data_IF_112302235229
#
_entry.id   IF_112302235229
#
_cell.length_a   1.000
_cell.length_b   1.000
_cell.length_c   1.000
_cell.angle_alpha   90.00
_cell.angle_beta   90.00
_cell.angle_gamma   90.00
#
_symmetry.space_group_name_H-M   'P 1'
#
loop_
_entity.id
_entity.type
_entity.pdbx_description
1 polymer ?
#
# COMPACT_ATOMS: atom_id res chain seq x y z
N UNK A 1 32.92 -1.24 12.22
CA UNK A 1 32.89 -1.61 10.67
C UNK A 1 31.78 -1.53 10.04
N UNK A 2 32.00 -1.26 8.73
CA UNK A 2 31.21 -0.63 7.67
C UNK A 2 30.43 -2.51 7.43
N UNK A 3 29.17 -2.24 7.70
CA UNK A 3 28.76 -3.55 7.18
C UNK A 3 28.27 -3.05 5.50
N UNK A 4 28.17 -4.62 4.79
CA UNK A 4 28.08 -4.65 4.04
C UNK A 4 27.44 -3.61 3.10
N UNK A 5 27.11 -3.54 1.52
CA UNK A 5 26.24 -2.56 0.75
C UNK A 5 25.52 -3.10 0.18
N UNK A 6 24.18 -2.62 0.19
CA UNK A 6 22.86 -3.30 -0.33
C UNK A 6 23.04 -1.86 -2.00
N UNK A 7 22.10 -2.95 -2.96
CA UNK A 7 22.19 -2.31 -4.00
C UNK A 7 20.75 -2.33 -4.07
N UNK A 8 19.87 -1.16 -4.47
CA UNK A 8 18.61 -0.97 -4.33
C UNK A 8 18.58 -0.68 -6.08
N UNK A 9 17.77 -1.51 -6.95
CA UNK A 9 17.21 -1.36 -8.53
C UNK A 9 15.74 -1.26 -8.16
N UNK A 10 15.15 -0.86 -8.99
CA UNK A 10 13.49 -0.14 -9.50
C UNK A 10 13.66 0.40 -10.45
N UNK A 11 12.13 0.95 -11.26
CA UNK A 11 11.72 1.33 -12.35
C UNK A 11 11.99 2.79 -12.11
N UNK A 12 11.68 3.56 -11.39
CA UNK A 12 11.55 5.39 -11.10
C UNK A 12 10.46 5.80 -12.07
N UNK A 13 9.60 5.17 -12.25
CA UNK A 13 8.19 5.57 -13.07
C UNK A 13 7.53 6.82 -12.33
N UNK A 14 7.82 7.34 -10.90
CA UNK A 14 7.00 8.12 -10.39
C UNK A 14 5.93 7.56 -9.71
N UNK A 15 5.50 6.29 -9.19
CA UNK A 15 4.70 5.83 -8.78
C UNK A 15 4.95 5.81 -7.04
N UNK A 16 4.11 5.29 -6.70
CA UNK A 16 4.02 4.93 -4.78
C UNK A 16 5.55 3.91 -4.23
N UNK A 17 5.95 3.22 -5.56
CA UNK A 17 6.57 2.56 -5.66
C UNK A 17 7.79 3.14 -5.38
N UNK A 18 8.24 4.33 -5.68
CA UNK A 18 9.54 4.78 -5.70
C UNK A 18 9.34 5.53 -4.64
N UNK A 19 9.00 5.40 -3.77
CA UNK A 19 8.62 5.78 -2.41
C UNK A 19 8.99 4.90 -1.26
N UNK A 20 8.63 3.66 -1.69
CA UNK A 20 8.62 2.25 -0.59
C UNK A 20 10.66 2.29 -1.04
N UNK A 21 11.14 2.41 -2.19
CA UNK A 21 12.07 2.07 -2.81
C UNK A 21 13.12 3.46 -1.50
N UNK A 22 12.94 4.59 -1.45
CA UNK A 22 13.06 5.31 -0.87
C UNK A 22 13.49 5.00 0.84
N UNK A 23 12.00 4.80 1.09
CA UNK A 23 11.94 3.94 2.45
C UNK A 23 13.32 2.91 2.83
N UNK A 24 13.24 2.21 1.60
CA UNK A 24 14.23 0.84 2.17
C UNK A 24 15.38 1.21 1.99
N UNK A 25 15.96 2.51 1.37
CA UNK A 25 17.21 2.67 1.35
C UNK A 25 17.91 3.94 2.98
N UNK A 26 16.26 4.60 3.39
CA UNK A 26 16.26 4.89 4.49
C UNK A 26 16.64 3.83 5.99
N UNK A 27 15.73 2.73 5.76
CA UNK A 27 16.14 1.49 6.68
C UNK A 27 17.56 0.63 6.78
N UNK A 28 18.01 0.64 5.14
CA UNK A 28 19.18 0.33 4.99
C UNK A 28 20.19 1.00 5.72
N UNK A 29 20.08 2.17 5.63
CA UNK A 29 21.00 3.03 6.19
C UNK A 29 20.98 3.12 8.20
N UNK A 30 19.73 3.05 8.74
CA UNK A 30 19.21 3.26 9.33
C UNK A 30 19.84 1.31 10.56
N UNK A 31 19.92 0.64 9.76
CA UNK A 31 20.24 -0.73 10.14
C UNK A 31 22.22 -0.71 10.03
N UNK A 32 22.67 0.44 9.19
CA UNK A 32 24.25 0.80 9.37
C UNK A 32 24.72 -0.12 8.32
N UNK A 33 23.78 -0.47 6.80
CA UNK A 33 24.24 -0.86 5.74
C UNK A 33 24.64 0.78 4.53
N UNK A 34 25.26 0.01 4.40
CA UNK A 34 25.81 1.18 2.90
C UNK A 34 24.81 0.81 1.66
N UNK A 35 24.48 2.16 1.53
CA UNK A 35 23.77 1.74 -0.24
C UNK A 35 24.44 2.28 -1.40
N UNK A 36 24.44 1.42 -2.37
CA UNK A 36 25.65 1.76 -3.56
C UNK A 36 24.93 2.25 -4.59
N UNK A 37 25.46 2.84 -5.64
CA UNK A 37 25.20 3.39 -6.87
C UNK A 37 24.86 1.94 -7.93
N UNK A 38 23.51 2.10 -8.32
CA UNK A 38 23.37 1.16 -9.35
C UNK A 38 24.65 0.81 -10.72
N UNK A 39 25.29 2.66 -11.35
CA UNK A 39 25.93 2.73 -12.05
C UNK A 39 27.28 1.66 -11.96
N UNK A 40 27.41 1.42 -10.81
CA UNK A 40 29.17 0.54 -10.15
C UNK A 40 28.60 -0.40 -10.35
N UNK A 41 27.55 -1.07 -10.22
CA UNK A 41 26.87 -2.52 -10.69
C UNK A 41 27.64 -3.26 -11.56
N UNK A 42 28.06 -3.47 -12.55
CA UNK A 42 28.25 -3.44 -13.59
C UNK A 42 29.85 -4.09 -13.90
N UNK A 43 30.73 -3.45 -12.77
CA UNK A 43 32.13 -3.64 -12.04
C UNK A 43 32.18 -4.51 -10.82
N UNK A 44 31.02 -4.66 -10.38
CA UNK A 44 31.48 -5.86 -8.95
C UNK A 44 30.71 -7.08 -9.41
N UNK A 45 31.13 -8.18 -8.26
CA UNK A 45 30.65 -9.06 -8.31
C UNK A 45 29.99 -9.72 -6.73
N UNK A 46 29.20 -10.30 -6.65
CA UNK A 46 28.80 -10.83 -5.41
C UNK A 46 28.38 -10.13 -3.91
N UNK A 47 27.68 -8.74 -5.18
CA UNK A 47 26.84 -7.58 -4.36
C UNK A 47 25.38 -8.32 -4.43
N UNK A 48 24.82 -7.47 -3.13
CA UNK A 48 23.42 -7.57 -2.76
C UNK A 48 22.63 -7.13 -3.75
N UNK A 49 21.86 -7.19 -4.23
CA UNK A 49 21.12 -6.73 -5.44
C UNK A 49 19.68 -6.64 -4.94
N UNK A 50 18.78 -5.55 -4.54
CA UNK A 50 17.61 -5.82 -4.07
C UNK A 50 16.58 -5.51 -5.25
N UNK A 51 15.89 -5.50 -6.20
CA UNK A 51 14.87 -4.91 -7.19
C UNK A 51 13.54 -4.73 -6.19
N UNK A 52 12.71 -3.30 -6.10
CA UNK A 52 12.30 -2.89 -6.10
C UNK A 52 11.31 -2.15 -7.11
N UNK A 53 10.53 -3.24 -7.67
CA UNK A 53 9.76 -2.86 -9.46
C UNK A 53 8.50 -3.03 -9.10
N UNK A 54 7.88 -2.20 -9.70
CA UNK A 54 6.28 -2.39 -9.92
C UNK A 54 6.13 -3.49 -10.68
N UNK A 55 5.10 -3.88 -10.79
CA UNK A 55 4.60 -5.20 -10.69
C UNK A 55 5.67 -6.61 -10.82
N UNK A 56 6.35 -6.26 -10.15
CA UNK A 56 7.00 -7.29 -9.42
C UNK A 56 7.89 -8.60 -10.14
N UNK A 57 8.59 -7.67 -11.80
CA UNK A 57 8.83 -8.33 -12.34
C UNK A 57 10.58 -8.27 -12.28
N UNK A 58 11.34 -9.58 -12.68
CA UNK A 58 12.73 -10.36 -12.68
C UNK A 58 13.31 -9.69 -13.74
N UNK A 59 14.29 -9.07 -13.42
CA UNK A 59 14.98 -7.99 -14.53
C UNK A 59 15.99 -8.71 -14.91
N UNK A 60 16.11 -9.42 -16.33
CA UNK A 60 16.66 -10.61 -16.68
C UNK A 60 17.96 -10.71 -16.54
N UNK A 61 19.07 -9.03 -16.77
CA UNK A 61 20.15 -8.96 -16.96
C UNK A 61 20.63 -9.10 -15.09
N UNK A 62 20.56 -9.17 -14.02
CA UNK A 62 20.22 -9.78 -12.89
C UNK A 62 20.28 -10.95 -12.53
N UNK A 63 19.62 -11.81 -13.28
CA UNK A 63 19.81 -13.25 -13.26
C UNK A 63 20.75 -14.08 -13.54
N UNK A 64 21.82 -14.08 -14.50
CA UNK A 64 23.03 -14.42 -14.99
C UNK A 64 24.28 -13.89 -14.19
N UNK A 65 23.25 -12.93 -12.97
CA UNK A 65 24.89 -12.65 -12.54
C UNK A 65 25.82 -13.00 -11.06
N UNK A 66 26.89 -13.37 -10.68
CA UNK A 66 26.87 -13.31 -9.22
C UNK A 66 26.45 -13.21 -8.27
N UNK A 67 25.54 -11.73 -8.48
CA UNK A 67 24.88 -11.30 -7.18
C UNK A 67 23.93 -12.00 -6.89
N UNK A 68 23.96 -11.58 -5.27
CA UNK A 68 22.65 -12.31 -4.51
C UNK A 68 21.33 -11.42 -5.09
N UNK A 69 20.02 -11.83 -5.19
CA UNK A 69 18.93 -11.40 -5.82
C UNK A 69 17.84 -11.68 -5.05
N UNK A 70 17.51 -10.00 -4.45
CA UNK A 70 16.71 -10.04 -3.45
C UNK A 70 15.39 -9.00 -4.28
N UNK A 71 14.01 -9.24 -4.18
CA UNK A 71 13.18 -8.61 -4.78
C UNK A 71 11.83 -8.48 -3.48
N UNK A 72 10.67 -7.60 -3.82
CA UNK A 72 9.78 -7.10 -3.11
C UNK A 72 8.11 -7.90 -4.05
N UNK A 73 7.74 -8.73 -3.55
CA UNK A 73 6.58 -9.04 -4.31
C UNK A 73 5.34 -8.42 -3.35
N UNK A 74 4.45 -7.43 -4.02
CA UNK A 74 3.73 -6.81 -2.75
C UNK A 74 2.08 -7.76 -3.25
N UNK A 75 1.97 -7.79 -4.63
CA UNK A 75 0.38 -7.86 -5.23
C UNK A 75 0.50 -8.76 -6.60
N UNK A 76 -0.46 -9.29 -7.36
CA UNK A 76 -0.61 -9.52 -8.39
C UNK A 76 -0.54 -11.28 -8.95
N UNK A 77 -2.01 -11.48 -8.21
CA UNK A 77 -2.76 -13.04 -8.41
C UNK A 77 -2.21 -13.09 -9.99
N UNK A 78 -1.93 -14.51 -10.20
CA UNK A 78 -2.43 -14.88 -11.80
C UNK A 78 -3.36 -15.13 -11.97
N UNK A 79 -4.12 -14.97 -13.01
CA UNK A 79 -5.08 -15.00 -13.93
C UNK A 79 -6.16 -13.85 -13.58
N UNK A 80 -5.64 -12.97 -12.64
CA UNK A 80 -6.74 -11.65 -12.52
C UNK A 80 -6.83 -10.86 -14.40
N UNK A 81 -8.41 -10.84 -14.18
CA UNK A 81 -8.51 -11.04 -15.74
C UNK A 81 -7.87 -8.79 -16.18
N UNK A 82 -7.62 -9.01 -17.46
CA UNK A 82 -7.18 -7.73 -17.51
C UNK A 82 -5.95 -7.33 -16.93
N UNK A 83 -5.29 -8.17 -16.51
CA UNK A 83 -3.57 -7.69 -15.78
C UNK A 83 -3.15 -8.62 -15.95
N UNK A 84 -2.53 -9.14 -17.24
CA UNK A 84 -1.72 -10.41 -17.87
C UNK A 84 -0.47 -9.90 -17.50
N UNK A 85 0.05 -8.65 -17.05
CA UNK A 85 1.84 -8.80 -16.00
C UNK A 85 1.50 -9.08 -15.32
N UNK A 86 0.88 -10.08 -14.32
CA UNK A 86 0.66 -10.51 -12.61
C UNK A 86 0.99 -11.91 -13.72
N UNK A 87 0.20 -12.98 -14.66
CA UNK A 87 0.30 -14.20 -14.84
C UNK A 87 1.87 -13.46 -15.25
N UNK A 88 2.55 -13.17 -15.88
CA UNK A 88 4.37 -12.80 -16.77
C UNK A 88 5.07 -12.63 -15.52
N UNK A 89 4.64 -12.12 -14.34
CA UNK A 89 5.52 -11.88 -13.01
C UNK A 89 5.30 -13.07 -12.52
N UNK A 90 4.40 -14.23 -12.25
CA UNK A 90 4.57 -14.80 -11.24
C UNK A 90 5.27 -16.15 -12.48
N UNK A 91 4.97 -16.06 -13.80
CA UNK A 91 5.85 -17.28 -14.37
C UNK A 91 7.11 -16.85 -14.41
N UNK A 92 7.97 -15.80 -14.50
CA UNK A 92 9.18 -15.20 -14.42
C UNK A 92 9.39 -15.55 -12.94
N UNK A 93 8.94 -15.31 -11.88
CA UNK A 93 9.23 -15.90 -10.44
C UNK A 93 9.37 -17.30 -10.37
N UNK A 94 8.33 -18.30 -11.20
CA UNK A 94 8.73 -19.71 -10.91
C UNK A 94 9.60 -20.49 -11.65
N UNK A 95 9.93 -19.73 -13.05
CA UNK A 95 11.59 -19.82 -13.55
C UNK A 95 12.28 -20.06 -12.91
N UNK A 96 12.43 -18.77 -12.18
CA UNK A 96 13.90 -18.41 -11.74
C UNK A 96 13.61 -18.55 -9.85
N UNK A 97 12.63 -19.36 -9.47
CA UNK A 97 12.40 -19.72 -7.62
C UNK A 97 13.89 -19.56 -6.82
N UNK A 98 14.56 -20.72 -7.39
CA UNK A 98 15.80 -21.60 -6.76
C UNK A 98 16.72 -20.24 -7.20
N UNK A 99 17.08 -19.07 -8.01
CA UNK A 99 17.75 -17.95 -7.98
C UNK A 99 17.97 -16.79 -7.49
N UNK A 100 16.63 -16.89 -7.03
CA UNK A 100 16.14 -15.94 -5.67
C UNK A 100 16.70 -16.12 -4.31
N UNK A 101 17.49 -14.79 -3.34
CA UNK A 101 17.59 -15.13 -2.53
C UNK A 101 16.84 -14.79 -1.34
N UNK A 102 16.25 -13.80 -1.45
CA UNK A 102 15.12 -12.92 -0.52
C UNK A 102 14.37 -12.70 -1.23
N UNK A 103 12.87 -12.93 -0.78
CA UNK A 103 11.70 -12.09 -1.32
C UNK A 103 10.91 -11.36 -0.10
N UNK A 104 10.79 -9.81 -0.43
CA UNK A 104 9.85 -9.55 0.63
C UNK A 104 8.55 -9.56 0.00
N UNK A 105 7.57 -10.27 1.25
CA UNK A 105 5.79 -9.94 0.91
C UNK A 105 5.60 -9.07 2.33
N UNK A 106 4.03 -8.68 1.73
CA UNK A 106 3.66 -7.51 3.02
C UNK A 106 2.51 -8.51 3.96
N UNK A 107 2.25 -10.13 3.08
CA UNK A 107 0.81 -10.26 3.81
C UNK A 107 0.81 -11.69 3.33
N UNK A 108 0.12 -13.12 4.08
CA UNK A 108 0.48 -14.01 4.15
C UNK A 108 0.04 -14.41 2.82
N UNK A 109 -1.02 -14.10 2.25
CA UNK A 109 -1.37 -14.54 0.78
C UNK A 109 -0.09 -14.49 -0.22
N UNK A 110 0.40 -13.29 0.02
CA UNK A 110 1.64 -13.18 -1.03
C UNK A 110 2.47 -13.99 -0.26
N UNK A 111 2.55 -14.45 0.54
CA UNK A 111 3.49 -15.44 1.07
C UNK A 111 3.55 -17.04 0.82
N UNK A 112 2.23 -17.22 0.87
CA UNK A 112 1.78 -18.58 0.15
C UNK A 112 2.04 -18.43 -1.37
N UNK A 113 1.60 -17.33 -2.14
CA UNK A 113 2.01 -17.30 -3.48
C UNK A 113 3.17 -17.41 -3.80
N UNK A 114 4.00 -16.85 -3.14
CA UNK A 114 5.61 -17.17 -3.78
C UNK A 114 5.77 -18.07 -3.32
N UNK A 115 5.70 -18.74 -2.18
CA UNK A 115 6.07 -20.26 -2.12
C UNK A 115 5.81 -21.29 -2.89
N UNK A 116 4.61 -21.13 -3.00
CA UNK A 116 3.41 -22.43 -4.28
C UNK A 116 4.73 -21.86 -5.61
N UNK A 117 5.06 -20.75 -6.01
CA UNK A 117 5.93 -20.25 -6.84
C UNK A 117 7.19 -21.51 -6.99
N UNK A 118 7.50 -22.00 -6.34
CA UNK A 118 8.69 -22.51 -5.90
C UNK A 118 9.89 -22.15 -4.98
N UNK A 119 9.51 -20.46 -4.69
CA UNK A 119 10.74 -20.10 -3.97
C UNK A 119 10.98 -20.82 -2.43
N UNK A 120 11.87 -21.36 -1.72
CA UNK A 120 12.23 -21.89 -0.33
C UNK A 120 11.17 -21.00 0.40
N UNK A 121 10.62 -21.48 1.50
CA UNK A 121 10.02 -20.54 2.46
C UNK A 121 10.99 -19.44 3.29
N UNK A 122 12.05 -20.18 3.73
CA UNK A 122 13.18 -19.39 4.33
C UNK A 122 14.08 -18.55 4.05
N UNK A 123 13.30 -18.35 2.20
CA UNK A 123 13.90 -17.14 1.51
C UNK A 123 12.66 -15.70 1.44
N UNK A 124 11.74 -16.39 1.93
CA UNK A 124 10.10 -15.01 1.79
C UNK A 124 10.42 -14.62 3.27
N UNK A 125 10.29 -13.66 3.09
CA UNK A 125 10.17 -12.64 4.58
C UNK A 125 8.70 -11.82 4.34
N UNK A 126 8.04 -11.90 5.35
CA UNK A 126 6.85 -11.50 5.68
C UNK A 126 7.13 -10.06 6.09
N UNK A 127 7.24 -8.96 5.70
CA UNK A 127 7.59 -7.50 5.80
C UNK A 127 6.42 -6.66 5.59
N UNK A 128 5.68 -6.01 6.34
CA UNK A 128 4.23 -5.10 5.90
C UNK A 128 5.04 -4.00 5.45
N UNK A 129 3.53 -3.13 4.78
CA UNK A 129 4.49 -1.43 4.51
C UNK A 129 4.26 -0.68 6.09
N UNK A 130 5.04 0.09 6.08
CA UNK A 130 4.68 0.71 7.48
C UNK A 130 4.63 2.19 6.86
N UNK A 131 4.50 3.40 8.33
CA UNK A 131 3.78 4.49 8.25
C UNK A 131 4.71 5.65 8.40
N UNK A 132 4.64 6.57 7.90
CA UNK A 132 6.08 7.86 8.78
C UNK A 132 4.86 8.66 9.31
N UNK A 133 5.16 8.41 10.88
CA UNK A 133 3.99 9.14 12.15
C UNK A 133 4.47 10.45 12.00
N UNK A 134 5.58 10.65 11.19
CA UNK A 134 5.75 12.31 11.34
C UNK A 134 5.01 13.08 10.36
N UNK A 135 4.70 12.20 9.06
CA UNK A 135 3.93 12.95 8.29
C UNK A 135 2.67 12.74 8.24
N UNK A 136 2.20 12.05 9.17
CA UNK A 136 0.87 11.76 9.39
C UNK A 136 0.18 11.46 10.76
N UNK A 137 0.12 12.89 11.28
CA UNK A 137 0.46 13.23 12.67
C UNK A 137 -1.22 12.72 13.21
N UNK A 138 -1.30 12.81 14.04
CA UNK A 138 -2.81 12.58 15.02
C UNK A 138 -3.11 13.72 14.72
N UNK A 139 -4.36 14.02 14.06
CA UNK A 139 -5.29 15.00 14.12
C UNK A 139 -6.16 15.21 15.27
N UNK A 140 -6.50 16.43 15.48
CA UNK A 140 -7.98 16.67 16.41
C UNK A 140 -9.61 15.97 15.78
N UNK A 141 -10.41 15.55 16.55
CA UNK A 141 -11.67 15.23 15.71
C UNK A 141 -12.40 16.45 15.05
N UNK A 142 -13.07 16.08 14.02
CA UNK A 142 -13.76 16.85 13.39
C UNK A 142 -15.00 17.95 14.04
N UNK A 143 -15.15 18.35 14.18
CA UNK A 143 -16.11 19.44 14.21
C UNK A 143 -16.68 20.33 13.54
N UNK A 144 -17.61 19.42 12.22
CA UNK A 144 -18.03 19.93 10.97
C UNK A 144 -19.86 19.97 11.01
N UNK A 145 -20.44 20.28 10.40
CA UNK A 145 -21.96 19.44 10.35
C UNK A 145 -21.98 18.84 8.86
N UNK A 146 -20.50 18.64 7.71
CA UNK A 146 -20.40 17.87 6.67
C UNK A 146 -19.70 16.96 7.21
N UNK A 147 -20.79 15.61 6.80
CA UNK A 147 -19.65 14.19 7.01
C UNK A 147 -19.06 13.72 5.36
N UNK A 148 -17.27 13.59 6.00
CA UNK A 148 -16.65 13.85 4.44
C UNK A 148 -16.28 12.57 4.85
N UNK A 149 -16.28 11.47 3.46
CA UNK A 149 -15.51 10.64 2.89
C UNK A 149 -14.43 10.94 2.27
N UNK A 150 -13.11 10.13 2.70
CA UNK A 150 -11.98 10.22 2.15
C UNK A 150 -11.29 9.26 1.27
N UNK A 151 -11.06 9.34 -0.04
CA UNK A 151 -10.40 8.12 -1.42
C UNK A 151 -8.74 8.86 -1.55
N UNK A 152 -7.70 7.69 -0.74
CA UNK A 152 -7.11 8.42 -1.40
C UNK A 152 -5.93 7.11 -1.80
N UNK A 153 -6.84 6.95 -2.98
CA UNK A 153 -6.01 6.01 -4.15
C UNK A 153 -5.70 6.48 -5.14
N UNK A 154 -4.84 6.22 -6.46
CA UNK A 154 -5.08 6.35 -7.79
C UNK A 154 -5.91 5.15 -8.42
N UNK A 155 -7.18 5.55 -8.93
CA UNK A 155 -8.24 5.05 -9.35
C UNK A 155 -8.42 4.69 -10.61
N UNK A 156 -7.70 5.46 -11.59
CA UNK A 156 -7.83 5.58 -12.72
C UNK A 156 -6.64 5.60 -13.61
N UNK A 157 -6.82 4.62 -15.06
CA UNK A 157 -6.02 4.46 -15.35
C UNK A 157 -4.68 5.51 -16.44
N UNK A 158 -3.39 5.31 -16.21
CA UNK A 158 -2.35 6.39 -16.97
C UNK A 158 -2.18 7.86 -15.68
N UNK A 159 -1.64 8.55 -16.13
CA UNK A 159 -1.19 9.34 -15.00
C UNK A 159 -2.19 10.89 -15.70
N UNK A 160 -2.76 10.90 -16.22
CA UNK A 160 -4.17 12.14 -17.03
C UNK A 160 -4.83 12.01 -16.28
N UNK A 161 -5.93 12.61 -16.72
CA UNK A 161 -7.54 12.76 -16.00
C UNK A 161 -8.09 11.90 -15.35
N UNK A 162 -7.60 10.06 -15.60
CA UNK A 162 -8.08 8.96 -15.17
C UNK A 162 -9.46 8.66 -15.18
N UNK A 163 -10.22 8.90 -16.88
CA UNK A 163 -11.67 8.73 -17.15
C UNK A 163 -12.02 6.92 -17.48
N UNK A 164 -10.66 5.99 -17.44
CA UNK A 164 -10.74 4.99 -17.93
C UNK A 164 -10.55 4.20 -16.18
N UNK A 165 -11.36 3.62 -15.39
CA UNK A 165 -11.04 3.05 -14.34
C UNK A 165 -10.22 1.61 -14.26
N UNK A 166 -9.54 2.00 -13.36
CA UNK A 166 -8.42 0.94 -12.58
C UNK A 166 -9.60 0.06 -11.76
N UNK A 167 -10.29 -0.77 -12.09
CA UNK A 167 -11.04 -1.75 -11.40
C UNK A 167 -10.55 -2.39 -9.96
N UNK A 168 -9.48 -2.80 -10.14
CA UNK A 168 -8.50 -3.24 -9.29
C UNK A 168 -8.64 -2.88 -8.14
N UNK A 169 -8.89 -1.32 -8.18
CA UNK A 169 -8.95 -0.85 -6.96
C UNK A 169 -10.21 -0.09 -6.47
N UNK A 170 -11.04 -0.69 -7.38
CA UNK A 170 -12.56 -0.68 -6.87
C UNK A 170 -13.24 1.08 -7.08
N UNK A 171 -12.44 1.73 -8.25
CA UNK A 171 -13.98 3.34 -8.23
C UNK A 171 -15.21 2.94 -8.25
N UNK A 172 -15.68 2.29 -9.08
CA UNK A 172 -17.04 1.97 -9.36
C UNK A 172 -17.82 1.23 -7.96
N UNK A 173 -17.30 0.74 -7.47
CA UNK A 173 -17.52 0.08 -5.88
C UNK A 173 -17.91 0.69 -5.35
N UNK A 174 -16.62 1.90 -4.68
CA UNK A 174 -16.44 3.54 -4.25
C UNK A 174 -17.73 4.18 -4.33
N UNK A 175 -18.08 4.58 -5.67
CA UNK A 175 -19.01 5.70 -5.96
C UNK A 175 -20.38 5.04 -5.49
N UNK A 176 -20.65 3.42 -6.16
CA UNK A 176 -21.53 2.64 -5.40
C UNK A 176 -22.18 3.16 -4.14
N UNK A 177 -21.19 2.78 -3.18
CA UNK A 177 -21.24 3.28 -1.53
C UNK A 177 -21.59 4.57 -1.43
N UNK A 178 -20.98 5.44 -1.83
CA UNK A 178 -21.14 7.02 -1.76
C UNK A 178 -22.47 7.50 -1.97
N UNK A 179 -22.98 6.81 -3.25
CA UNK A 179 -24.39 7.16 -3.28
C UNK A 179 -25.01 6.57 -2.52
N UNK A 180 -25.44 5.58 -2.06
CA UNK A 180 -26.16 4.82 -1.14
C UNK A 180 -25.98 5.26 0.29
N UNK A 181 -24.88 5.81 0.73
CA UNK A 181 -24.75 6.30 2.23
C UNK A 181 -25.17 7.94 1.43
N UNK A 182 -24.98 8.70 0.65
CA UNK A 182 -25.76 10.08 0.31
C UNK A 182 -27.21 9.94 0.76
N UNK A 183 -28.40 8.89 0.68
CA UNK A 183 -29.47 9.00 0.75
C UNK A 183 -29.38 8.90 2.38
N UNK A 184 -29.43 8.23 3.24
CA UNK A 184 -29.65 8.60 4.77
C UNK A 184 -28.58 9.50 5.21
N UNK A 185 -27.58 10.31 4.49
CA UNK A 185 -26.46 11.34 4.93
C UNK A 185 -26.32 12.64 3.88
N UNK A 186 -27.65 13.29 3.83
CA UNK A 186 -27.73 14.79 2.99
C UNK A 186 -26.63 15.45 3.04
N UNK A 187 -25.76 15.87 3.79
CA UNK A 187 -24.71 16.78 4.10
C UNK A 187 -23.21 15.80 3.91
N UNK A 188 -23.85 14.53 2.96
CA UNK A 188 -21.92 14.13 2.69
C UNK A 188 -21.46 15.03 1.41
N UNK A 189 -19.99 14.74 1.78
CA UNK A 189 -19.17 14.76 0.66
C UNK A 189 -17.83 13.73 0.47
N UNK A 190 -17.46 14.44 -0.58
CA UNK A 190 -16.31 13.68 -0.53
C UNK A 190 -14.55 14.40 -0.88
N UNK A 191 -13.93 14.08 0.05
CA UNK A 191 -12.13 14.33 -0.71
C UNK A 191 -11.60 13.39 -1.07
N UNK A 192 -11.16 13.57 -2.48
CA UNK A 192 -10.30 12.40 -3.05
C UNK A 192 -9.18 13.44 -3.21
N UNK A 193 -7.88 12.77 -3.14
CA UNK A 193 -6.40 12.96 -3.01
C UNK A 193 -5.92 12.18 -4.55
N UNK A 194 -4.46 12.65 -5.49
CA UNK A 194 -3.91 11.94 -6.11
C UNK A 194 -4.49 12.24 -7.89
N UNK A 195 -3.43 11.92 -8.36
CA UNK A 195 -3.89 11.75 -9.89
C UNK A 195 -4.52 10.79 -10.36
N UNK A 196 -5.32 11.12 -11.64
CA UNK A 196 -6.08 10.13 -12.34
C UNK A 196 -7.56 9.78 -11.62
N UNK A 197 -8.13 10.99 -11.18
CA UNK A 197 -9.49 10.40 -10.89
C UNK A 197 -10.60 11.13 -11.45
N UNK A 198 -10.77 10.94 -12.58
CA UNK A 198 -11.68 11.87 -13.90
C UNK A 198 -12.69 10.60 -14.00
N UNK A 199 -12.72 9.38 -13.72
CA UNK A 199 -14.06 8.27 -13.98
C UNK A 199 -14.67 8.45 -12.14
N UNK A 200 -13.89 8.46 -10.98
CA UNK A 200 -15.36 8.92 -9.83
C UNK A 200 -15.33 10.49 -9.56
N UNK A 201 -14.77 11.60 -10.11
CA UNK A 201 -14.66 12.35 -10.09
C UNK A 201 -16.36 13.26 -10.94
N UNK A 202 -16.45 12.25 -12.49
CA UNK A 202 -17.58 12.16 -13.31
C UNK A 202 -18.84 11.72 -12.84
N UNK A 203 -18.23 10.73 -11.85
CA UNK A 203 -19.58 10.15 -11.41
C UNK A 203 -20.50 10.81 -10.30
N UNK A 204 -19.71 11.39 -9.34
CA UNK A 204 -19.70 12.32 -8.46
C UNK A 204 -20.52 13.46 -8.76
N UNK A 205 -20.05 13.66 -9.79
CA UNK A 205 -20.61 15.13 -10.64
C UNK A 205 -22.12 14.78 -11.51
N UNK A 206 -22.68 13.32 -11.97
CA UNK A 206 -23.83 13.35 -12.58
C UNK A 206 -24.48 12.83 -11.32
N UNK A 207 -23.57 12.17 -10.24
CA UNK A 207 -24.86 12.32 -8.60
C UNK A 207 -25.20 13.52 -8.22
N UNK A 208 -24.66 13.97 -8.39
CA UNK A 208 -24.60 15.90 -7.59
C UNK A 208 -24.11 15.45 -6.36
N UNK A 209 -23.21 15.10 -5.90
CA UNK A 209 -22.59 14.79 -4.80
C UNK A 209 -21.32 15.69 -4.77
N UNK A 210 -21.24 16.44 -3.70
CA UNK A 210 -20.24 17.38 -3.54
C UNK A 210 -18.76 16.96 -3.31
N UNK A 211 -17.73 17.17 -4.12
CA UNK A 211 -16.51 16.58 -3.66
C UNK A 211 -15.39 18.11 -3.45
N UNK A 212 -14.48 17.45 -2.51
CA UNK A 212 -12.89 18.20 -3.69
C UNK A 212 -11.96 17.38 -3.95
N UNK A 213 -11.01 17.66 -4.56
CA UNK A 213 -9.87 16.97 -5.24
C UNK A 213 -8.73 17.95 -5.27
N UNK A 214 -7.85 17.07 -4.44
CA UNK A 214 -6.32 17.85 -4.10
C UNK A 214 -5.21 16.68 -4.77
N UNK A 215 -4.46 17.91 -5.36
CA UNK A 215 -3.30 17.05 -6.16
C UNK A 215 -2.06 17.29 -4.55
N UNK A 216 -1.97 16.48 -3.51
CA UNK A 216 -0.98 16.24 -2.77
C UNK A 216 0.58 16.04 -3.72
N UNK A 217 1.14 17.16 -3.46
CA UNK A 217 2.64 16.92 -3.90
C UNK A 217 3.85 16.37 -3.66
N UNK A 218 3.46 16.88 -1.27
CA UNK A 218 4.16 16.58 -0.59
C UNK A 218 3.47 15.09 0.21
N UNK A 219 4.06 14.54 1.11
CA UNK A 219 3.56 13.60 1.98
C UNK A 219 2.90 14.35 3.37
N UNK A 220 3.42 15.93 3.41
CA UNK A 220 3.17 16.59 4.40
C UNK A 220 1.65 16.87 4.01
N UNK A 221 1.19 17.38 3.05
CA UNK A 221 0.42 17.67 2.42
C UNK A 221 -0.95 16.63 1.98
N UNK A 222 -0.67 15.70 2.03
CA UNK A 222 -1.40 14.28 2.12
C UNK A 222 -1.70 14.15 3.42
N UNK A 223 -0.94 14.00 4.38
CA UNK A 223 -1.13 14.05 5.89
C UNK A 223 -2.04 15.08 6.12
N UNK A 224 -2.06 15.92 5.76
CA UNK A 224 -3.29 17.39 5.86
C UNK A 224 -4.12 16.91 5.35
N UNK A 225 -4.71 16.64 4.40
CA UNK A 225 -5.72 15.98 4.02
C UNK A 225 -6.37 14.55 4.10
N UNK A 226 -5.75 14.03 5.38
CA UNK A 226 -6.18 12.62 5.71
C UNK A 226 -6.99 13.62 7.31
N UNK A 227 -6.26 14.59 7.62
CA UNK A 227 -7.32 15.73 8.99
C UNK A 227 -8.77 16.26 8.20
N UNK A 228 -9.14 16.33 6.92
CA UNK A 228 -10.33 17.04 6.38
C UNK A 228 -11.17 15.98 6.30
N UNK A 229 -11.27 14.39 6.51
CA UNK A 229 -11.96 13.49 5.90
C UNK A 229 -12.39 12.90 7.70
N UNK A 230 -13.85 12.28 7.93
CA UNK A 230 -14.24 11.68 8.83
C UNK A 230 -14.32 10.14 9.27
N UNK A 231 -14.01 9.56 7.90
CA UNK A 231 -14.02 7.94 7.41
C UNK A 231 -13.07 7.92 6.42
N UNK A 232 -12.05 6.84 6.13
CA UNK A 232 -11.10 6.33 5.28
C UNK A 232 -11.95 5.21 4.32
N UNK A 233 -11.96 5.80 2.98
CA UNK A 233 -12.85 4.36 2.59
C UNK A 233 -12.06 3.89 1.50
N UNK A 234 -11.37 2.59 1.60
CA UNK A 234 -10.42 1.26 0.65
C UNK A 234 -11.62 0.77 0.20
N UNK A 235 -12.33 0.91 -0.85
CA UNK A 235 -13.18 -0.10 -1.81
C UNK A 235 -11.90 -1.23 -2.92
N UNK A 236 -10.92 -1.33 -2.79
CA UNK A 236 -10.02 -1.99 -3.73
C UNK A 236 -10.39 -3.74 -3.55
N UNK A 237 -10.18 -3.91 -5.23
CA UNK A 237 -10.52 -5.92 -5.07
C UNK A 237 -8.96 -6.69 -4.93
N UNK A 238 -8.01 -5.82 -4.70
CA UNK A 238 -6.89 -6.53 -4.60
C UNK A 238 -5.98 -5.23 -4.25
N UNK A 239 -4.59 -5.63 -3.74
CA UNK A 239 -3.78 -4.32 -2.99
C UNK A 239 -2.76 -5.60 -2.73
N UNK A 240 -1.81 -4.98 -2.19
CA UNK A 240 -0.51 -5.56 -1.40
C UNK A 240 -0.17 -4.89 0.05
N UNK A 241 -0.53 -3.81 -0.02
CA UNK A 241 -0.97 -3.32 1.59
C UNK A 241 -1.28 -2.09 0.98
N UNK A 242 -2.72 -1.22 0.84
CA UNK A 242 -2.97 -0.46 1.00
C UNK A 242 -2.88 0.79 2.02
N UNK A 243 -1.85 1.92 1.77
CA UNK A 243 -0.99 2.57 2.65
C UNK A 243 -2.33 3.63 3.29
N UNK A 244 -3.17 3.88 2.37
CA UNK A 244 -4.01 5.28 2.25
C UNK A 244 -4.66 3.98 4.03
N UNK A 245 -4.72 3.04 4.15
CA UNK A 245 -5.34 2.48 5.58
C UNK A 245 -4.32 2.96 6.85
N UNK A 246 -2.98 2.70 6.87
CA UNK A 246 -2.45 2.90 7.84
C UNK A 246 -1.62 4.24 7.63
N UNK A 247 -2.17 5.12 6.97
CA UNK A 247 -2.05 6.95 7.21
C UNK A 247 -3.26 7.44 7.43
N UNK A 248 -4.48 6.59 7.47
CA UNK A 248 -5.49 7.37 7.91
C UNK A 248 -5.59 6.73 8.95
N UNK A 249 -5.31 5.99 9.49
CA UNK A 249 -5.07 4.96 10.86
C UNK A 249 -4.21 6.12 12.15
N UNK A 250 -3.05 6.70 11.49
CA UNK A 250 -1.97 7.18 11.74
C UNK A 250 -2.52 8.42 11.79
N UNK A 251 -3.22 9.25 11.06
CA UNK A 251 -3.49 10.47 11.40
C UNK A 251 -4.68 10.61 12.07
N UNK A 252 -5.29 9.11 12.72
CA UNK A 252 -6.75 9.42 13.53
C UNK A 252 -7.92 9.51 12.85
N UNK A 253 -8.12 8.81 11.80
CA UNK A 253 -8.91 8.92 10.91
C UNK A 253 -9.59 7.24 10.68
N UNK A 254 -10.65 7.27 10.83
CA UNK A 254 -11.71 5.65 11.08
C UNK A 254 -11.58 5.30 10.05
N UNK A 255 -11.27 3.49 9.78
CA UNK A 255 -10.77 3.30 8.15
C UNK A 255 -12.09 2.16 8.14
N UNK A 256 -12.92 2.08 6.88
CA UNK A 256 -13.27 1.37 6.41
C UNK A 256 -13.34 0.85 5.08
N UNK A 257 -12.94 -0.74 4.87
CA UNK A 257 -12.03 -1.02 3.59
C UNK A 257 -12.51 -2.79 3.35
N UNK A 258 -12.16 -2.71 2.10
CA UNK A 258 -13.00 -4.24 1.59
C UNK A 258 -11.68 -4.96 2.36
N UNK A 259 -11.51 -6.56 3.11
CA UNK A 259 -10.57 -7.13 2.99
C UNK A 259 -9.47 -7.78 2.12
N UNK A 260 -8.90 -6.98 1.36
CA UNK A 260 -7.36 -6.99 0.23
C UNK A 260 -6.13 -6.91 1.23
N UNK A 261 -5.50 -7.77 0.91
CA UNK A 261 -4.14 -7.58 0.94
C UNK A 261 -3.55 -7.34 2.44
N UNK A 262 -2.38 -6.86 3.56
CA UNK A 262 -1.76 -5.94 4.64
C UNK A 262 -3.53 -5.79 5.16
N UNK A 263 -4.54 -5.36 4.80
CA UNK A 263 -5.57 -4.26 5.59
C UNK A 263 -6.17 -5.57 6.08
N UNK A 264 -6.56 -6.86 5.22
CA UNK A 264 -6.89 -8.01 6.01
C UNK A 264 -6.38 -8.68 7.26
N UNK A 265 -5.28 -8.54 7.46
CA UNK A 265 -4.63 -9.03 8.67
C UNK A 265 -4.45 -7.77 9.47
N UNK A 266 -4.14 -6.80 9.43
CA UNK A 266 -4.23 -5.37 9.59
C UNK A 266 -5.37 -4.77 10.73
N UNK A 267 -6.39 -4.96 10.61
CA UNK A 267 -7.75 -4.72 10.73
C UNK A 267 -8.31 -5.69 11.39
N UNK A 268 -8.65 -5.53 12.41
CA UNK A 268 -9.35 -6.44 13.32
C UNK A 268 -10.85 -5.60 13.49
N UNK A 269 -11.90 -6.28 12.74
CA UNK A 269 -13.02 -5.61 12.35
C UNK A 269 -13.70 -5.75 13.69
N UNK A 270 -14.24 -4.14 13.56
CA UNK A 270 -15.38 -3.35 14.99
C UNK A 270 -14.26 -3.63 15.81
N UNK A 271 -12.76 -3.16 16.10
CA UNK A 271 -11.82 -2.89 16.85
C UNK A 271 -10.95 -1.50 16.38
N UNK A 272 -10.22 -1.91 15.30
CA UNK A 272 -9.35 -0.74 14.92
C UNK A 272 -9.67 -0.41 13.49
N UNK A 273 -10.77 -0.62 12.92
CA UNK A 273 -10.98 -0.23 11.40
C UNK A 273 -12.20 -1.08 11.65
N UNK A 274 -13.37 -0.69 10.53
CA UNK A 274 -14.31 -1.98 9.59
C UNK A 274 -13.93 -2.59 8.24
N UNK A 275 -13.84 -4.08 8.42
CA UNK A 275 -14.00 -5.05 7.29
C UNK A 275 -15.54 -5.12 6.48
N UNK A 276 -15.01 -5.00 5.38
CA UNK A 276 -16.09 -5.85 4.29
C UNK A 276 -15.65 -6.91 3.12
N UNK A 277 -16.58 -7.95 2.54
CA UNK A 277 -15.88 -8.53 1.62
C UNK A 277 -15.82 -7.13 0.54
N UNK A 278 -15.01 -8.20 -0.46
CA UNK A 278 -14.61 -7.16 -1.86
C UNK A 278 -15.69 -7.45 -2.65
N UNK A 279 -16.38 -6.50 -3.39
CA UNK A 279 -17.98 -6.04 -3.93
C UNK A 279 -19.17 -6.20 -3.13
N UNK A 280 -18.76 -6.25 -1.75
CA UNK A 280 -19.88 -6.24 -0.69
C UNK A 280 -20.59 -4.92 -0.48
N UNK A 281 -21.04 -4.17 -1.38
CA UNK A 281 -21.56 -2.52 -1.15
C UNK A 281 -22.86 -2.56 -0.40
N UNK A 282 -22.82 -3.41 0.06
CA UNK A 282 -24.42 -3.35 2.08
C UNK A 282 -23.17 -3.17 2.72
N UNK A 283 -22.59 -4.04 3.02
CA UNK A 283 -21.38 -3.86 4.65
C UNK A 283 -21.14 -2.85 4.35
N UNK A 284 -20.47 -2.88 3.01
CA UNK A 284 -19.58 -1.09 3.14
C UNK A 284 -20.00 -0.39 3.37
N UNK A 285 -21.10 -0.02 2.88
CA UNK A 285 -22.47 1.20 2.75
C UNK A 285 -22.24 1.59 4.45
N UNK A 286 -22.71 0.50 4.98
CA UNK A 286 -23.42 0.11 6.21
C UNK A 286 -22.34 0.28 7.46
N UNK A 287 -20.93 -0.07 7.10
CA UNK A 287 -20.08 0.40 8.30
C UNK A 287 -19.68 1.76 8.08
N UNK A 288 -19.44 2.53 7.02
CA UNK A 288 -19.30 3.76 6.60
C UNK A 288 -20.64 4.57 7.24
N UNK A 289 -22.37 4.09 7.52
CA UNK A 289 -23.28 4.68 8.08
C UNK A 289 -22.80 4.67 9.53
N UNK A 290 -22.59 3.53 10.09
CA UNK A 290 -22.04 3.01 11.63
C UNK A 290 -20.72 4.30 12.22
N UNK A 291 -20.30 4.25 11.43
CA UNK A 291 -18.91 5.26 11.42
C UNK A 291 -19.29 6.50 11.22
N UNK A 292 -20.91 7.25 10.73
CA UNK A 292 -20.92 8.79 10.77
C UNK A 292 -22.13 8.66 12.13
N UNK A 293 -23.06 7.85 12.37
CA UNK A 293 -23.87 7.27 13.53
C UNK A 293 -23.65 6.98 14.82
N UNK A 294 -22.71 6.80 15.43
CA UNK A 294 -21.97 6.12 16.41
C UNK A 294 -20.70 6.83 16.55
N UNK A 295 -20.99 7.79 17.34
CA UNK A 295 -19.96 8.54 18.05
C UNK A 295 -18.57 8.09 18.31
N UNK A 296 -19.28 7.06 19.60
CA UNK A 296 -18.49 5.94 20.56
C UNK A 296 -17.57 5.53 19.76
N UNK A 297 -18.12 4.78 18.74
CA UNK A 297 -17.60 3.97 17.79
C UNK A 297 -16.76 4.45 16.70
N UNK A 298 -16.51 6.04 16.46
CA UNK A 298 -15.76 6.46 15.68
C UNK A 298 -14.52 6.96 16.63
N UNK A 299 -14.64 7.22 17.74
CA UNK A 299 -13.52 7.64 18.99
C UNK A 299 -12.67 6.20 19.18
N UNK A 300 -13.44 5.11 19.41
CA UNK A 300 -12.72 3.87 19.53
C UNK A 300 -11.90 3.87 18.35
N UNK A 301 -12.87 3.21 17.23
CA UNK A 301 -12.05 3.16 15.60
C UNK A 301 -10.50 4.32 15.69
N UNK A 302 -10.78 5.31 16.07
CA UNK A 302 -9.75 6.64 16.43
C UNK A 302 -8.73 6.04 16.81
N UNK A 303 -8.78 5.97 18.31
CA UNK A 303 -8.12 5.41 19.29
C UNK A 303 -6.81 4.04 19.25
N UNK A 304 -8.01 3.13 18.55
CA UNK A 304 -7.33 1.70 18.32
C UNK A 304 -6.49 1.69 17.10
N UNK A 305 -6.89 2.48 16.06
CA UNK A 305 -6.30 2.64 15.01
C UNK A 305 -5.01 3.15 14.89
N UNK A 306 -4.91 4.36 15.53
CA UNK A 306 -4.03 5.29 15.67
C UNK A 306 -2.59 4.30 16.43
N UNK A 307 -3.29 3.48 17.72
CA UNK A 307 -1.96 2.66 18.18
C UNK A 307 -1.78 1.55 17.52
N UNK A 308 -2.91 0.48 16.11
CA UNK A 308 -2.08 0.15 15.81
C UNK A 308 -1.08 0.59 14.41
N UNK A 309 -1.32 1.78 13.77
CA UNK A 309 -0.10 2.29 12.85
C UNK A 309 1.30 2.77 13.63
N UNK A 310 0.60 2.90 15.42
CA UNK A 310 2.06 3.19 16.16
C UNK A 310 2.91 1.68 15.93
N UNK A 311 2.23 0.91 16.32
CA UNK A 311 3.03 -0.52 15.92
C UNK A 311 3.53 -1.16 14.83
N UNK A 312 3.20 -0.17 13.79
CA UNK A 312 3.36 -0.05 12.42
C UNK A 312 4.51 0.87 11.54
N UNK A 313 5.03 1.64 12.60
CA UNK A 313 5.55 2.50 12.44
C UNK A 313 7.05 2.03 11.46
N UNK A 314 7.67 3.01 10.93
CA UNK A 314 8.53 2.28 9.91
C UNK A 314 9.68 1.86 10.60
N UNK A 315 9.61 2.67 11.47
CA UNK A 315 11.25 1.79 12.52
C UNK A 315 10.72 1.13 13.23
N UNK A 316 9.77 0.42 13.52
CA UNK A 316 9.42 -0.47 14.18
C UNK A 316 9.59 -2.05 13.23
N UNK A 317 9.70 -1.93 12.38
CA UNK A 317 9.73 -2.83 11.14
C UNK A 317 10.90 -3.41 10.82
N UNK A 318 12.15 -2.25 11.06
CA UNK A 318 13.53 -2.28 11.49
C UNK A 318 13.55 -4.06 11.83
N UNK A 319 13.70 -4.70 12.34
CA UNK A 319 14.22 -5.98 12.85
C UNK A 319 13.69 -7.17 12.34
N UNK A 320 12.39 -6.92 11.36
CA UNK A 320 12.46 -7.93 10.07
C UNK A 320 13.20 -7.41 8.75
N UNK A 321 13.24 -6.55 8.27
CA UNK A 321 14.63 -5.96 7.51
C UNK A 321 15.71 -6.50 7.78
N UNK A 322 16.05 -6.48 9.07
CA UNK A 322 17.77 -6.48 9.69
C UNK A 322 17.52 -8.09 9.42
N UNK A 323 16.56 -9.16 9.86
CA UNK A 323 16.68 -10.19 9.35
C UNK A 323 16.55 -10.91 7.92
N UNK A 324 15.82 -9.88 7.06
CA UNK A 324 16.10 -10.13 5.66
C UNK A 324 17.87 -9.85 5.64
N UNK A 325 18.04 -9.06 5.53
CA UNK A 325 19.14 -8.29 5.45
C UNK A 325 20.44 -9.34 6.05
N UNK A 326 20.32 -9.95 7.18
CA UNK A 326 20.97 -11.35 7.59
C UNK A 326 21.53 -12.16 6.56
N UNK A 327 22.72 -12.49 6.16
CA UNK A 327 23.29 -13.32 5.43
C UNK A 327 23.32 -13.11 3.58
N UNK A 328 22.41 -11.66 3.45
CA UNK A 328 22.10 -11.69 2.22
C UNK A 328 22.68 -10.34 1.89
N UNK A 329 23.39 -9.07 2.56
CA UNK A 329 24.27 -8.07 2.39
C UNK A 329 24.99 -8.25 3.12
N UNK A 330 25.75 -8.97 4.02
CA UNK A 330 26.70 -9.27 4.25
C UNK A 330 27.42 -10.83 4.24
N UNK A 331 27.13 -11.27 3.23
CA UNK A 331 26.60 -12.94 3.01
C UNK A 331 28.40 -13.11 3.01
N UNK A 332 28.94 -14.56 2.78
CA UNK A 332 30.20 -15.05 2.91
C UNK A 332 31.03 -14.16 2.02
N UNK A 333 32.01 -13.40 2.74
CA UNK A 333 33.02 -12.77 2.14
C UNK A 333 34.09 -13.62 1.03
#
# INVERSE_FOLDING_TARGET
MRRGRLFVVGDRLGWSIDDDRTRLVATAHRLGYGVGSNALLRFRRRQAVFQHNHFNVLQPRWLDTSHRLGLSYFHGRPGTPGYPEFDRAYEALRAYAMRVDRVQVTHTEMHELVVGAGVPAERVFKIPIGVDLEHFPLGAPRQTEKFVIGSFVKDGVGMAEGLEPKLLKGPDTFVAVVARVRERVPNLSVHLTGPARGYVRRALDELGIPYLHVLATTRRELGRAYQDVDVCLVASRQEGGPKSVLEAMASGVPVVSTRVGQAAELIADGENGLLADVDDLEALAAAVQRVHDDAHLRDSLRAAGRSSAEAHAEERLDPLWAQLFEGFVDGPR
#
